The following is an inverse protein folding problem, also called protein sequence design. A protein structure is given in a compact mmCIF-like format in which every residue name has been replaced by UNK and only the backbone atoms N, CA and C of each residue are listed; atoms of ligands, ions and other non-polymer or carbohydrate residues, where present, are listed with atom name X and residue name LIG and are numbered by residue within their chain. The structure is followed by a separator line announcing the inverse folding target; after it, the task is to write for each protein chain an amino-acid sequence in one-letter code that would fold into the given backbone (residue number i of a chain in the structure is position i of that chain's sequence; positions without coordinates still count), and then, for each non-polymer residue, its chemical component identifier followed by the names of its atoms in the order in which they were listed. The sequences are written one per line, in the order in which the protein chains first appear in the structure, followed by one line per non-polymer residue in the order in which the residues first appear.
data_IF_621587323287
#
_entry.id   IF_621587323287
#
_cell.length_a   1.000
_cell.length_b   1.000
_cell.length_c   1.000
_cell.angle_alpha   90.00
_cell.angle_beta   90.00
_cell.angle_gamma   90.00
#
_symmetry.space_group_name_H-M   'P 1'
#
loop_
_entity.id
_entity.type
_entity.pdbx_description
1 polymer ?
#
# COMPACT_ATOMS: atom_id res chain seq x y z
N UNK A 1 6.72 -0.16 -12.65
CA UNK A 1 5.32 -0.34 -12.67
C UNK A 1 5.12 -0.92 -11.60
N UNK A 2 4.15 -1.17 -10.75
CA UNK A 2 4.11 -2.12 -9.61
C UNK A 2 3.82 -3.65 -10.40
N UNK A 3 4.24 -4.44 -9.34
CA UNK A 3 4.01 -6.25 -9.61
C UNK A 3 3.09 -6.42 -9.94
N UNK A 4 2.64 -7.37 -10.98
CA UNK A 4 1.48 -7.97 -11.46
C UNK A 4 1.56 -9.15 -11.23
N UNK A 5 0.55 -9.84 -10.30
CA UNK A 5 0.13 -11.64 -10.16
C UNK A 5 -0.91 -11.83 -11.06
N UNK A 6 -0.67 -13.06 -11.44
CA UNK A 6 -1.59 -14.02 -11.98
C UNK A 6 -2.11 -14.77 -12.13
N UNK A 7 -2.85 -15.67 -10.80
CA UNK A 7 -2.54 -16.94 -10.48
C UNK A 7 -3.88 -18.04 -11.61
N UNK A 8 -4.13 -17.58 -12.97
CA UNK A 8 -4.39 -18.29 -13.77
C UNK A 8 -3.79 -19.79 -13.88
N UNK A 9 -4.83 -20.64 -14.18
CA UNK A 9 -3.85 -22.16 -14.30
C UNK A 9 -3.93 -22.63 -13.27
N UNK A 10 -4.08 -22.00 -11.74
CA UNK A 10 -4.49 -22.58 -10.35
C UNK A 10 -5.12 -23.85 -10.48
N UNK A 11 -4.76 -24.95 -9.68
CA UNK A 11 -6.39 -26.22 -9.80
C UNK A 11 -6.66 -25.99 -8.39
N UNK A 12 -7.81 -26.29 -7.70
CA UNK A 12 -8.54 -26.43 -6.61
C UNK A 12 -8.26 -24.56 -5.68
N UNK A 13 -7.52 -23.61 -5.92
CA UNK A 13 -7.86 -21.80 -6.08
C UNK A 13 -8.98 -21.54 -5.94
N UNK A 14 -9.84 -21.13 -4.87
CA UNK A 14 -10.97 -20.00 -4.40
C UNK A 14 -10.26 -18.88 -4.45
N UNK A 15 -8.99 -18.32 -3.84
CA UNK A 15 -9.32 -17.07 -3.65
C UNK A 15 -7.35 -17.04 -3.86
N UNK A 16 -6.64 -16.08 -4.38
CA UNK A 16 -5.31 -16.09 -3.63
C UNK A 16 -4.61 -14.27 -3.44
N UNK A 17 -4.44 -14.05 -2.29
CA UNK A 17 -4.52 -12.72 -1.86
C UNK A 17 -2.86 -12.34 -1.89
N UNK A 18 -2.44 -11.83 -2.84
CA UNK A 18 -0.85 -11.09 -2.21
C UNK A 18 -1.10 -9.83 -1.03
N UNK A 19 -0.27 -10.50 -0.35
CA UNK A 19 0.10 -9.29 0.83
C UNK A 19 0.81 -8.61 0.78
N UNK A 20 1.02 -7.20 0.91
CA UNK A 20 2.59 -6.36 0.50
C UNK A 20 2.96 -5.85 1.63
N UNK A 21 4.23 -6.52 2.35
CA UNK A 21 4.71 -5.56 3.25
C UNK A 21 4.85 -3.97 2.89
N UNK A 22 5.19 -3.29 3.68
CA UNK A 22 4.81 -1.58 3.82
C UNK A 22 5.96 -1.47 2.77
N UNK A 23 5.66 -0.74 1.57
CA UNK A 23 6.93 -0.20 1.37
C UNK A 23 7.87 0.62 1.98
N UNK A 24 9.33 1.14 0.94
CA UNK A 24 10.10 1.98 1.33
C UNK A 24 9.96 3.35 0.02
N UNK A 25 10.40 4.64 0.83
CA UNK A 25 10.28 5.79 -0.34
C UNK A 25 11.70 5.62 -0.57
N UNK A 26 12.19 6.00 -1.50
CA UNK A 26 13.54 6.08 -2.27
C UNK A 26 13.54 7.38 -2.98
N UNK A 27 15.02 8.60 -2.66
CA UNK A 27 14.92 9.08 -3.98
C UNK A 27 15.72 8.94 -5.53
N UNK A 28 14.84 8.78 -6.00
CA UNK A 28 15.32 8.73 -7.28
C UNK A 28 15.72 10.15 -8.44
N UNK A 29 16.74 11.04 -8.57
CA UNK A 29 17.17 11.74 -8.83
C UNK A 29 16.40 13.03 -8.82
N UNK A 30 15.74 13.00 -7.10
CA UNK A 30 14.77 14.35 -6.84
C UNK A 30 13.61 13.95 -6.51
N UNK A 31 12.94 12.67 -7.18
CA UNK A 31 11.84 12.30 -7.42
C UNK A 31 11.55 11.28 -6.11
N UNK A 32 10.00 11.22 -5.82
CA UNK A 32 10.04 9.76 -4.72
C UNK A 32 10.05 8.40 -5.58
N UNK A 33 10.71 7.92 -5.64
CA UNK A 33 10.26 5.97 -5.89
C UNK A 33 10.01 5.21 -4.65
N UNK A 34 9.16 4.56 -5.00
CA UNK A 34 8.01 3.91 -3.66
C UNK A 34 8.62 2.31 -4.34
N UNK A 35 8.68 1.00 -3.59
CA UNK A 35 9.46 0.06 -3.64
C UNK A 35 10.35 -0.64 -2.29
N UNK A 36 10.80 -1.89 -2.83
CA UNK A 36 11.65 -2.45 -1.71
C UNK A 36 12.95 -2.54 -2.29
N UNK A 37 14.13 -2.24 -1.40
CA UNK A 37 15.45 -2.39 -1.84
C UNK A 37 16.38 -3.94 -1.13
N UNK A 38 16.99 -4.18 -1.47
CA UNK A 38 17.96 -5.70 -0.81
C UNK A 38 16.82 -7.06 -1.22
N UNK A 39 16.10 -7.46 -0.44
CA UNK A 39 15.10 -8.30 0.42
C UNK A 39 13.83 -7.94 0.23
N UNK A 40 12.78 -9.07 -0.45
CA UNK A 40 11.52 -8.93 0.28
C UNK A 40 10.69 -10.28 0.21
N UNK A 41 10.10 -10.40 1.02
CA UNK A 41 9.09 -11.84 1.19
C UNK A 41 7.98 -11.14 1.30
N UNK A 42 6.94 -11.95 -0.14
CA UNK A 42 5.44 -11.29 -0.27
C UNK A 42 4.65 -12.66 0.15
N UNK A 43 3.98 -12.36 1.17
CA UNK A 43 3.64 -13.45 1.96
C UNK A 43 2.20 -13.73 1.32
N UNK A 44 2.12 -14.99 0.28
CA UNK A 44 0.45 -15.02 -0.30
C UNK A 44 -0.45 -15.97 0.47
N UNK A 45 -1.69 -15.25 0.24
CA UNK A 45 -2.74 -16.55 1.19
C UNK A 45 -3.52 -17.02 0.42
N UNK A 46 -3.22 -18.11 0.70
CA UNK A 46 -3.94 -19.61 -0.65
C UNK A 46 -5.41 -19.79 -0.08
N UNK A 47 -6.46 -19.93 -0.42
CA UNK A 47 -7.51 -20.23 0.03
C UNK A 47 -8.22 -21.04 -0.97
N UNK A 48 -8.30 -22.19 -0.53
CA UNK A 48 -8.66 -23.91 -1.28
C UNK A 48 -10.23 -23.74 -1.49
N UNK A 49 -10.82 -24.12 -2.89
CA UNK A 49 -12.39 -24.30 -3.45
C UNK A 49 -12.94 -25.80 -2.31
N UNK A 50 -11.53 -26.68 -2.13
CA UNK A 50 -12.37 -27.69 -1.86
C UNK A 50 -10.81 -28.42 -0.43
N UNK A 51 -10.96 -27.90 0.67
CA UNK A 51 -9.96 -28.52 1.35
C UNK A 51 -9.53 -29.59 1.72
N UNK A 52 -10.34 -30.47 1.24
CA UNK A 52 -10.37 -32.29 1.38
C UNK A 52 -9.63 -32.58 0.09
N UNK A 53 -8.98 -31.43 -0.72
CA UNK A 53 -7.83 -31.54 -2.15
C UNK A 53 -6.98 -30.75 -2.11
N UNK A 54 -5.80 -31.17 -2.69
CA UNK A 54 -4.67 -30.90 -2.34
C UNK A 54 -4.85 -29.57 -3.87
N UNK A 55 -4.05 -28.27 -3.59
CA UNK A 55 -4.15 -27.22 -4.32
C UNK A 55 -2.71 -27.39 -5.08
N UNK A 56 -2.70 -26.97 -6.87
CA UNK A 56 -1.69 -26.78 -7.41
C UNK A 56 -1.85 -25.53 -7.54
N UNK A 57 -0.61 -24.43 -6.82
CA UNK A 57 -0.78 -23.27 -7.37
C UNK A 57 -0.30 -22.58 -8.42
N UNK A 58 -0.43 -22.00 -9.73
CA UNK A 58 0.21 -21.31 -10.40
C UNK A 58 0.57 -20.09 -10.17
N UNK A 59 1.86 -19.46 -10.33
CA UNK A 59 1.88 -18.00 -9.99
C UNK A 59 2.53 -17.42 -11.10
N UNK A 60 2.21 -16.66 -11.86
CA UNK A 60 2.79 -15.38 -12.94
C UNK A 60 2.71 -14.26 -12.60
N UNK A 61 4.02 -13.49 -12.50
CA UNK A 61 4.29 -12.10 -11.89
C UNK A 61 4.92 -11.31 -13.05
N UNK A 62 4.77 -10.43 -13.56
CA UNK A 62 5.84 -9.49 -13.95
C UNK A 62 5.86 -8.10 -13.03
N UNK A 63 6.97 -8.11 -12.93
CA UNK A 63 7.58 -6.73 -12.37
C UNK A 63 8.38 -6.40 -12.83
N UNK A 64 9.01 -4.63 -12.29
CA UNK A 64 10.34 -4.40 -12.66
C UNK A 64 11.35 -3.66 -11.66
N UNK A 65 12.76 -4.65 -11.94
CA UNK A 65 13.35 -4.45 -10.97
C UNK A 65 14.35 -3.45 -11.44
N UNK A 66 14.91 -2.23 -10.39
CA UNK A 66 15.12 -0.78 -10.98
C UNK A 66 16.84 -0.70 -10.06
N UNK A 67 17.47 0.05 -10.70
CA UNK A 67 18.82 0.14 -10.42
C UNK A 67 19.01 1.92 -10.94
N UNK A 68 19.56 1.85 -12.41
CA UNK A 68 19.62 3.50 -13.17
C UNK A 68 18.33 3.16 -14.40
N UNK A 69 17.94 2.51 -14.45
CA UNK A 69 16.60 1.97 -15.38
C UNK A 69 16.08 0.99 -14.88
N UNK A 70 14.53 0.64 -15.10
CA UNK A 70 13.47 -0.08 -14.75
C UNK A 70 13.61 -1.40 -16.11
N UNK A 71 14.19 -2.44 -16.07
CA UNK A 71 13.74 -3.51 -16.63
C UNK A 71 12.75 -4.43 -15.75
N UNK A 72 11.93 -4.89 -16.93
CA UNK A 72 10.32 -5.51 -16.99
C UNK A 72 11.33 -7.05 -16.67
N UNK A 73 11.20 -7.81 -15.85
CA UNK A 73 11.01 -9.11 -15.37
C UNK A 73 9.94 -9.98 -14.93
N UNK A 74 9.90 -11.14 -15.98
CA UNK A 74 9.15 -12.05 -16.06
C UNK A 74 9.38 -13.59 -15.17
N UNK A 75 8.41 -13.61 -13.79
CA UNK A 75 8.63 -14.73 -13.18
C UNK A 75 7.43 -15.77 -13.51
N UNK A 76 7.90 -17.10 -13.52
CA UNK A 76 6.60 -18.31 -13.23
C UNK A 76 7.00 -19.31 -12.24
N UNK A 77 5.82 -19.75 -11.72
CA UNK A 77 5.89 -20.84 -10.37
C UNK A 77 5.04 -21.56 -10.51
N UNK A 78 5.16 -23.10 -10.58
CA UNK A 78 4.13 -23.87 -10.30
C UNK A 78 4.29 -25.10 -8.68
N UNK A 79 3.29 -24.71 -7.69
CA UNK A 79 3.49 -25.41 -6.16
C UNK A 79 2.64 -26.11 -5.84
N UNK A 80 2.73 -27.14 -5.93
CA UNK A 80 1.79 -28.05 -4.67
C UNK A 80 1.74 -27.37 -3.81
N UNK A 81 0.44 -27.32 -3.28
CA UNK A 81 0.28 -27.15 -1.87
C UNK A 81 -0.55 -28.41 -0.78
N UNK A 82 -0.12 -29.23 0.07
CA UNK A 82 -0.72 -30.00 0.65
C UNK A 82 -1.10 -29.59 1.68
N UNK A 83 -2.70 -30.40 1.86
CA UNK A 83 -3.29 -30.35 2.72
C UNK A 83 -2.67 -29.77 4.30
N UNK A 84 -1.56 -30.34 4.83
CA UNK A 84 -1.10 -30.08 5.98
C UNK A 84 0.07 -29.29 5.12
N UNK A 85 0.55 -28.40 5.58
CA UNK A 85 1.49 -27.42 5.30
C UNK A 85 2.68 -28.23 5.94
N UNK A 86 3.81 -28.69 5.30
CA UNK A 86 5.31 -29.05 6.07
C UNK A 86 5.74 -27.91 6.92
N UNK A 87 6.49 -27.34 8.25
CA UNK A 87 7.11 -26.69 7.72
C UNK A 87 8.19 -26.70 7.51
N UNK A 88 8.54 -25.36 6.72
CA UNK A 88 9.70 -24.86 5.63
C UNK A 88 10.85 -24.06 6.66
N UNK A 89 11.97 -23.91 5.99
CA UNK A 89 12.99 -23.39 6.02
C UNK A 89 13.07 -21.95 6.46
N UNK A 90 11.55 -20.98 5.47
CA UNK A 90 11.59 -19.83 5.51
C UNK A 90 10.18 -19.45 5.56
N UNK A 91 9.95 -20.38 7.42
CA UNK A 91 8.77 -19.80 8.41
C UNK A 91 8.55 -18.67 9.01
N UNK A 92 10.16 -18.05 9.86
CA UNK A 92 10.59 -17.17 10.20
C UNK A 92 10.63 -15.55 9.55
N UNK A 93 11.00 -16.04 8.74
CA UNK A 93 11.15 -14.72 7.72
C UNK A 93 9.77 -14.62 7.07
N UNK A 94 8.61 -15.82 6.76
CA UNK A 94 7.56 -15.52 6.13
C UNK A 94 6.37 -14.39 7.55
N UNK A 95 6.79 -14.84 8.55
CA UNK A 95 5.98 -14.24 9.57
C UNK A 95 6.87 -12.72 9.74
N UNK A 96 8.12 -12.59 9.65
CA UNK A 96 8.96 -11.60 9.85
C UNK A 96 8.03 -10.44 8.48
N UNK A 97 8.19 -11.13 7.68
CA UNK A 97 7.52 -10.19 6.56
C UNK A 97 5.77 -9.37 6.79
N UNK A 98 5.49 -11.09 7.44
CA UNK A 98 3.62 -10.70 7.34
C UNK A 98 3.20 -9.93 8.71
N UNK A 99 4.55 -9.45 9.76
CA UNK A 99 4.25 -8.47 10.69
C UNK A 99 4.27 -7.14 9.51
N UNK A 100 5.27 -7.14 8.74
CA UNK A 100 5.26 -5.83 7.82
C UNK A 100 4.25 -5.35 7.21
N UNK A 101 3.10 -6.29 7.29
CA UNK A 101 1.90 -6.05 6.06
C UNK A 101 1.02 -4.61 6.68
N UNK A 102 0.65 -3.82 6.17
CA UNK A 102 -0.10 -2.33 6.80
C UNK A 102 -1.21 -3.42 7.09
N UNK A 103 -1.68 -2.86 8.61
CA UNK A 103 -2.99 -3.11 8.93
C UNK A 103 -4.04 -2.49 8.84
N UNK A 104 -5.25 -2.99 8.13
CA UNK A 104 -6.40 -2.27 8.11
C UNK A 104 -7.45 -1.50 8.90
N UNK A 105 -7.26 -0.40 8.46
CA UNK A 105 -8.11 0.31 9.55
C UNK A 105 -9.55 1.15 9.37
N UNK A 106 -10.17 1.55 9.41
CA UNK A 106 -11.12 2.32 9.78
C UNK A 106 -10.86 3.93 9.99
N UNK A 107 -10.71 4.81 8.85
CA UNK A 107 -10.74 6.34 9.25
C UNK A 107 -10.99 6.50 10.23
N UNK A 108 -10.00 7.34 11.31
CA UNK A 108 -10.22 7.56 12.86
C UNK A 108 -11.05 6.56 14.06
N UNK A 109 -9.71 5.38 13.81
CA UNK A 109 -9.92 4.18 14.49
C UNK A 109 -8.81 4.68 15.65
N UNK A 110 -9.91 4.07 16.67
CA UNK A 110 -9.34 4.85 18.17
C UNK A 110 -7.93 3.55 18.35
N UNK A 111 -7.07 3.87 18.34
CA UNK A 111 -5.46 3.22 17.96
C UNK A 111 -4.30 4.03 17.96
N UNK A 112 -3.03 3.70 18.26
CA UNK A 112 -2.03 4.77 19.20
C UNK A 112 -1.56 5.64 17.51
N UNK A 113 -1.58 4.87 16.12
CA UNK A 113 -1.60 5.76 14.86
C UNK A 113 -2.81 5.67 14.34
N UNK A 114 -3.03 6.70 13.85
CA UNK A 114 -4.68 6.33 13.19
C UNK A 114 -4.38 8.01 11.98
N UNK A 115 -5.04 7.49 10.93
CA UNK A 115 -5.33 8.95 10.14
C UNK A 115 -6.96 9.00 10.56
N UNK A 116 -7.05 10.51 10.85
CA UNK A 116 -8.27 11.15 11.08
C UNK A 116 -9.13 11.73 10.70
N UNK A 117 -8.45 12.12 9.30
CA UNK A 117 -9.28 12.77 8.21
C UNK A 117 -8.47 12.94 6.62
N UNK A 118 -8.85 13.06 5.66
CA UNK A 118 -8.51 13.81 4.43
C UNK A 118 -9.14 14.83 4.02
N UNK A 119 -8.45 16.27 4.02
CA UNK A 119 -9.38 17.17 3.42
C UNK A 119 -9.07 17.46 1.99
N UNK A 120 -9.83 17.81 1.51
CA UNK A 120 -9.94 18.75 -0.01
C UNK A 120 -9.24 20.04 0.64
N UNK A 121 -7.94 20.56 -0.03
CA UNK A 121 -7.69 21.90 0.38
C UNK A 121 -8.28 22.89 -0.87
N UNK A 122 -8.10 24.38 -0.02
CA UNK A 122 -8.79 25.56 -1.47
C UNK A 122 -7.84 25.43 -3.10
N UNK A 123 -8.85 25.69 -4.06
CA UNK A 123 -7.94 25.17 -5.15
C UNK A 123 -8.90 24.52 -6.06
N UNK A 124 -8.80 24.42 -7.49
CA UNK A 124 -9.62 22.92 -8.05
C UNK A 124 -8.42 21.97 -8.19
N UNK A 125 -8.62 20.96 -7.40
CA UNK A 125 -8.35 19.16 -7.38
C UNK A 125 -8.03 18.90 -8.47
N UNK A 126 -8.64 19.06 -9.58
CA UNK A 126 -8.92 18.88 -10.79
C UNK A 126 -7.97 19.92 -12.25
N UNK A 127 -7.49 20.41 -11.52
CA UNK A 127 -6.33 21.60 -12.46
C UNK A 127 -5.03 21.18 -12.56
N UNK A 128 -4.86 19.78 -12.30
CA UNK A 128 -3.26 18.89 -13.04
C UNK A 128 -2.51 19.60 -11.54
N UNK A 129 -2.71 19.77 -10.74
CA UNK A 129 -1.86 19.60 -9.56
C UNK A 129 -2.65 19.95 -8.46
N UNK A 130 -3.57 19.74 -8.11
CA UNK A 130 -4.79 19.44 -6.98
C UNK A 130 -4.17 18.88 -5.65
N UNK A 131 -4.21 19.55 -4.54
CA UNK A 131 -3.85 19.27 -3.23
C UNK A 131 -4.74 18.97 -1.96
N UNK A 132 -4.74 17.66 -1.30
CA UNK A 132 -5.36 17.61 -0.04
C UNK A 132 -4.02 17.11 0.85
N UNK A 133 -4.85 17.27 2.37
CA UNK A 133 -4.16 16.95 3.11
C UNK A 133 -4.75 15.87 3.71
N UNK A 134 -3.77 14.46 4.20
CA UNK A 134 -3.92 13.61 5.00
C UNK A 134 -3.45 14.21 6.87
N UNK A 135 -4.53 13.74 7.63
CA UNK A 135 -4.05 14.06 9.12
C UNK A 135 -4.48 13.03 9.98
N UNK A 136 -3.57 13.23 10.73
CA UNK A 136 -3.96 11.91 11.64
C UNK A 136 -3.14 11.94 12.84
N UNK A 137 -3.32 11.17 14.14
CA UNK A 137 -2.09 11.15 14.87
C UNK A 137 -1.78 9.94 15.47
N UNK A 138 -0.02 10.62 16.57
CA UNK A 138 0.44 9.19 16.84
C UNK A 138 0.70 9.29 18.12
N UNK A 139 0.42 8.45 19.03
CA UNK A 139 0.80 8.25 20.17
C UNK A 139 1.95 8.36 20.51
N UNK A 140 2.38 9.00 21.78
CA UNK A 140 3.87 9.12 21.71
C UNK A 140 5.11 10.26 21.19
N UNK A 141 6.14 9.69 21.44
CA UNK A 141 7.15 10.65 20.24
C UNK A 141 7.59 10.54 18.73
N UNK A 142 6.95 11.12 17.95
CA UNK A 142 6.92 10.54 16.63
C UNK A 142 8.42 10.71 16.49
N UNK A 143 8.66 8.91 16.01
CA UNK A 143 9.54 8.62 15.16
C UNK A 143 9.54 9.10 13.25
N UNK A 144 10.15 8.64 12.19
CA UNK A 144 10.09 8.54 11.16
C UNK A 144 8.83 8.07 10.64
N UNK A 145 7.66 9.18 10.26
CA UNK A 145 6.31 8.93 9.67
C UNK A 145 6.75 9.06 8.16
N UNK A 146 6.29 7.97 7.36
CA UNK A 146 6.05 7.73 6.05
C UNK A 146 4.53 7.48 5.50
N UNK A 147 3.97 8.79 4.05
CA UNK A 147 2.66 8.63 4.16
C UNK A 147 2.90 8.05 2.66
N UNK A 148 2.52 7.00 2.10
CA UNK A 148 2.20 6.50 0.82
C UNK A 148 0.45 7.02 0.32
N UNK A 149 0.41 7.18 -1.12
CA UNK A 149 -1.00 7.62 -1.33
C UNK A 149 -1.29 6.94 -2.36
N UNK A 150 -2.04 6.14 -2.82
CA UNK A 150 -2.50 5.22 -3.91
C UNK A 150 -3.98 5.77 -4.80
N UNK A 151 -4.14 5.81 -5.87
CA UNK A 151 -5.93 5.94 -6.64
C UNK A 151 -5.90 4.92 -7.30
N UNK A 152 -6.93 4.87 -8.00
CA UNK A 152 -7.41 4.23 -8.97
C UNK A 152 -6.58 4.06 -9.99
N UNK A 153 -6.39 3.01 -10.80
CA UNK A 153 -5.53 2.92 -12.35
C UNK A 153 -5.68 4.34 -12.79
N UNK A 154 -4.67 4.91 -13.57
CA UNK A 154 -4.68 6.06 -13.85
C UNK A 154 -3.99 7.37 -13.16
N UNK A 155 -4.66 6.91 -11.90
CA UNK A 155 -3.80 7.96 -10.73
C UNK A 155 -2.71 7.70 -9.96
N UNK A 156 -1.88 9.42 -10.47
CA UNK A 156 -0.64 9.16 -9.75
C UNK A 156 -0.54 11.09 -8.83
N UNK A 157 0.06 10.38 -7.77
CA UNK A 157 -0.33 10.66 -6.11
C UNK A 157 1.42 10.81 -5.69
N UNK A 158 1.60 11.88 -4.74
CA UNK A 158 2.66 11.89 -4.33
C UNK A 158 2.89 12.56 -3.22
N UNK A 159 2.83 12.08 -2.12
CA UNK A 159 2.82 12.40 -0.69
C UNK A 159 3.80 13.05 0.13
N UNK A 160 3.86 14.05 0.19
CA UNK A 160 4.95 15.50 0.86
C UNK A 160 5.45 14.34 2.36
N UNK A 161 6.04 15.29 2.82
CA UNK A 161 6.69 14.85 4.19
C UNK A 161 5.98 14.80 5.55
N UNK A 162 5.83 13.86 6.20
CA UNK A 162 5.17 14.06 7.01
C UNK A 162 5.52 15.16 7.84
N UNK A 163 4.74 15.93 8.48
CA UNK A 163 4.89 17.17 9.28
C UNK A 163 4.19 16.71 10.70
N UNK A 164 5.30 16.14 11.62
CA UNK A 164 4.36 15.48 12.60
C UNK A 164 4.53 16.85 14.25
N UNK A 165 3.51 17.17 14.75
CA UNK A 165 3.64 18.28 15.56
C UNK A 165 4.22 17.36 16.93
N UNK A 166 4.55 18.06 18.32
CA UNK A 166 4.40 17.84 19.65
C UNK A 166 3.57 17.37 19.93
N UNK A 167 2.50 17.51 20.14
CA UNK A 167 0.76 17.17 20.50
C UNK A 167 0.80 15.41 20.13
N UNK A 168 1.10 15.36 18.83
CA UNK A 168 0.97 13.80 18.03
C UNK A 168 0.25 13.71 17.24
N UNK A 169 -0.35 15.02 16.74
CA UNK A 169 -0.70 15.30 15.71
C UNK A 169 0.24 15.51 14.62
N UNK A 170 -0.54 14.98 13.17
CA UNK A 170 0.38 14.88 11.97
C UNK A 170 -0.32 15.57 10.88
N UNK A 171 0.62 15.96 9.44
CA UNK A 171 -0.09 16.36 9.21
C UNK A 171 0.41 16.28 7.27
N UNK A 172 0.42 15.64 6.12
CA UNK A 172 1.10 15.74 5.17
C UNK A 172 0.22 15.69 4.04
N UNK A 173 0.90 16.83 3.33
CA UNK A 173 0.21 16.97 1.74
C UNK A 173 0.32 16.18 0.75
N UNK A 174 -1.18 15.54 -0.28
CA UNK A 174 -0.76 14.91 -0.83
C UNK A 174 -1.42 15.55 -2.64
N UNK A 175 -0.11 15.79 -3.63
CA UNK A 175 -0.59 16.00 -4.90
C UNK A 175 -0.97 15.03 -5.44
N UNK A 176 -1.98 15.44 -6.25
CA UNK A 176 -2.63 14.92 -7.23
C UNK A 176 -1.66 15.25 -8.63
N UNK A 177 -0.51 14.51 -9.08
CA UNK A 177 0.39 14.34 -10.08
C UNK A 177 -0.28 14.49 -11.58
N UNK A 178 -0.83 13.38 -11.48
CA UNK A 178 -1.73 12.80 -12.37
C UNK A 178 -2.95 11.97 -12.11
N UNK A 179 -4.38 12.31 -13.06
CA UNK A 179 -5.36 11.13 -13.18
C UNK A 179 -6.42 11.07 -14.92
N UNK A 180 -7.16 10.45 -14.73
CA UNK A 180 -7.79 10.39 -15.83
C UNK A 180 -8.82 11.43 -16.13
N UNK A 181 -9.15 12.23 -17.80
CA UNK A 181 -10.12 13.56 -17.82
C UNK A 181 -11.51 12.81 -17.22
N UNK A 182 -12.19 13.60 -16.40
CA UNK A 182 -13.25 13.45 -16.02
C UNK A 182 -13.83 13.22 -14.74
N UNK A 183 -12.48 12.69 -13.90
CA UNK A 183 -12.73 12.08 -12.50
C UNK A 183 -13.21 12.96 -11.98
N UNK A 184 -13.98 12.15 -10.99
CA UNK A 184 -14.21 12.77 -9.63
C UNK A 184 -13.52 12.83 -8.23
N UNK A 185 -12.75 13.40 -8.13
CA UNK A 185 -11.93 13.84 -7.11
C UNK A 185 -12.60 13.33 -5.71
N UNK A 186 -14.07 13.97 -5.37
CA UNK A 186 -14.26 13.72 -4.14
C UNK A 186 -15.11 12.16 -4.30
N UNK A 187 -15.29 11.86 -4.96
CA UNK A 187 -16.15 10.87 -5.36
C UNK A 187 -15.06 9.45 -5.18
N UNK A 188 -13.69 9.40 -5.55
CA UNK A 188 -12.18 8.38 -5.75
C UNK A 188 -12.14 7.66 -4.50
N UNK A 189 -12.29 6.58 -4.28
CA UNK A 189 -11.52 6.10 -3.05
C UNK A 189 -9.81 5.75 -3.38
N UNK A 190 -9.46 6.42 -2.15
CA UNK A 190 -7.97 6.01 -2.04
C UNK A 190 -7.33 5.71 -1.17
N UNK A 191 -6.31 4.77 -0.93
CA UNK A 191 -5.76 4.04 -0.16
C UNK A 191 -4.64 4.95 0.90
N UNK A 192 -4.30 5.33 1.92
CA UNK A 192 -3.38 5.58 2.28
C UNK A 192 -2.66 4.29 3.15
N UNK A 193 -1.50 4.12 3.07
CA UNK A 193 -0.69 3.31 3.85
C UNK A 193 0.49 4.32 4.81
N UNK A 194 0.24 4.06 5.85
CA UNK A 194 1.33 5.24 6.61
C UNK A 194 1.95 4.30 7.23
N UNK A 195 3.12 4.44 8.06
CA UNK A 195 4.14 3.80 7.98
C UNK A 195 4.87 4.45 9.48
N UNK A 196 5.21 3.70 10.55
CA UNK A 196 5.86 4.30 11.90
C UNK A 196 6.78 3.75 12.33
N UNK A 197 7.96 3.35 12.04
CA UNK A 197 8.97 2.54 12.50
C UNK A 197 8.54 1.18 12.19
N UNK A 198 7.98 0.55 12.72
CA UNK A 198 7.89 -1.14 12.83
C UNK A 198 6.15 -1.48 12.30
N UNK A 199 5.35 -0.41 13.01
CA UNK A 199 3.96 -0.31 12.45
C UNK A 199 3.60 0.39 11.28
N UNK A 200 2.55 -0.55 10.98
CA UNK A 200 1.81 0.06 9.17
C UNK A 200 0.77 0.18 9.71
N UNK A 201 -0.24 0.59 8.94
CA UNK A 201 -1.43 1.03 9.06
C UNK A 201 -1.96 0.97 6.95
N UNK A 202 -3.00 0.81 7.10
CA UNK A 202 -3.56 0.95 5.60
C UNK A 202 -5.39 1.72 6.08
N UNK A 203 -5.71 2.72 4.97
CA UNK A 203 -6.78 3.07 5.21
C UNK A 203 -7.09 3.60 3.93
N UNK A 204 -8.23 3.31 3.88
CA UNK A 204 -9.38 2.88 2.51
C UNK A 204 -10.41 4.04 2.89
N UNK A 205 -10.22 5.45 1.78
CA UNK A 205 -11.53 6.46 2.36
C UNK A 205 -11.63 7.28 0.87
N UNK A 206 -12.41 8.20 0.98
CA UNK A 206 -12.41 9.54 0.53
C UNK A 206 -12.39 10.44 0.47
N UNK A 207 -11.58 12.16 0.33
CA UNK A 207 -11.60 12.95 0.75
C UNK A 207 -12.82 13.65 1.26
N UNK A 208 -13.01 14.26 2.82
CA UNK A 208 -14.15 14.70 3.51
C UNK A 208 -14.45 15.97 2.03
N UNK A 209 -15.91 16.05 1.99
CA UNK A 209 -16.40 17.23 1.66
C UNK A 209 -16.10 18.64 2.22
N UNK A 210 -15.42 19.42 1.55
CA UNK A 210 -14.54 20.34 2.03
C UNK A 210 -15.10 21.21 2.72
N UNK A 211 -14.31 20.90 3.70
CA UNK A 211 -14.80 22.04 5.16
C UNK A 211 -14.18 23.27 4.57
N UNK A 212 -15.42 24.22 4.88
CA UNK A 212 -15.16 25.20 4.65
C UNK A 212 -14.42 25.73 5.76
N UNK A 213 -13.24 26.16 5.95
CA UNK A 213 -12.19 26.57 6.88
C UNK A 213 -13.29 28.03 7.57
N UNK A 214 -13.91 27.75 9.23
CA UNK A 214 -14.83 28.88 9.78
C UNK A 214 -14.20 30.53 9.49
#
# INVERSE_FOLDING_TARGET
APPVFSYSGSDNVAEARMLFPAPRKFDEGGAAAFGYDHDVIFPLRVTARDATRPVTLHVNLVYAACEKICIPVRAEAQLPLPQTPPSGPFEDALAAFEAQVPVKQALGADAALTITGVHALEGDLAAGNGHFSVVGRLAGKPGRLDLFAEGPEGWYLEAGPVQAAPDGTFVALVTIAAMPKGSDVAATLFTFTLVAGDQAIEVETRLDAKTATP
#
